data_IF_919130711558
#
_entry.id   IF_919130711558
#
_cell.length_a   1.000
_cell.length_b   1.000
_cell.length_c   1.000
_cell.angle_alpha   90.00
_cell.angle_beta   90.00
_cell.angle_gamma   90.00
#
_symmetry.space_group_name_H-M   'P 1'
#
loop_
_entity.id
_entity.type
_entity.pdbx_description
1 polymer ?
#
# COMPACT_ATOMS: atom_id res chain seq x y z
N UNK A 1 -20.50 -6.72 -20.19
CA UNK A 1 -19.22 -7.70 -19.26
C UNK A 1 -20.38 -8.68 -18.45
N UNK A 2 -19.43 -9.81 -18.15
CA UNK A 2 -20.18 -11.01 -17.43
C UNK A 2 -19.21 -10.47 -16.10
N UNK A 3 -19.59 -11.39 -14.83
CA UNK A 3 -18.78 -11.07 -13.79
C UNK A 3 -17.55 -11.76 -14.26
N UNK A 4 -17.46 -13.17 -14.74
CA UNK A 4 -16.58 -13.72 -15.04
C UNK A 4 -15.37 -12.89 -15.74
N UNK A 5 -15.22 -12.09 -16.74
CA UNK A 5 -15.20 -11.56 -17.68
C UNK A 5 -13.84 -10.50 -16.84
N UNK A 6 -15.19 -10.20 -15.97
CA UNK A 6 -14.61 -8.86 -15.17
C UNK A 6 -13.11 -9.10 -14.19
N UNK A 7 -13.58 -10.69 -13.55
CA UNK A 7 -12.92 -11.14 -12.62
C UNK A 7 -11.18 -11.55 -13.50
N UNK A 8 -11.42 -12.09 -14.58
CA UNK A 8 -10.73 -12.46 -15.58
C UNK A 8 -9.56 -10.93 -16.17
N UNK A 9 -10.03 -9.57 -15.82
CA UNK A 9 -9.70 -8.54 -16.19
C UNK A 9 -8.96 -8.04 -15.22
N UNK A 10 -9.45 -8.07 -13.84
CA UNK A 10 -8.60 -7.86 -12.25
C UNK A 10 -7.31 -8.55 -12.61
N UNK A 11 -8.01 -10.23 -12.51
CA UNK A 11 -6.67 -11.46 -12.77
C UNK A 11 -5.26 -10.62 -13.65
N UNK A 12 -5.64 -10.33 -15.17
CA UNK A 12 -4.68 -10.11 -15.74
C UNK A 12 -4.04 -8.37 -15.17
N UNK A 13 -4.69 -7.89 -14.54
CA UNK A 13 -4.15 -6.41 -14.38
C UNK A 13 -3.34 -6.50 -12.87
N UNK A 14 -3.70 -7.28 -11.93
CA UNK A 14 -2.82 -8.12 -10.80
C UNK A 14 -1.28 -8.62 -11.33
N UNK A 15 -1.48 -9.42 -12.67
CA UNK A 15 0.15 -9.75 -13.50
C UNK A 15 0.67 -8.98 -13.59
N UNK A 16 0.22 -8.38 -14.22
CA UNK A 16 0.91 -6.74 -14.53
C UNK A 16 1.56 -6.20 -13.80
N UNK A 17 0.53 -6.06 -12.32
CA UNK A 17 1.29 -5.20 -11.68
C UNK A 17 1.99 -5.42 -10.67
N UNK A 18 2.24 -6.95 -10.36
CA UNK A 18 2.65 -7.44 -9.94
C UNK A 18 4.12 -7.32 -10.29
N UNK A 19 4.20 -7.90 -11.71
CA UNK A 19 5.62 -7.76 -12.58
C UNK A 19 6.07 -6.22 -12.63
N UNK A 20 4.96 -4.91 -12.53
CA UNK A 20 5.46 -3.81 -12.44
C UNK A 20 5.92 -3.82 -10.93
N UNK A 21 5.76 -4.30 -9.93
CA UNK A 21 6.30 -3.88 -8.72
C UNK A 21 7.70 -4.15 -8.84
N UNK A 22 8.29 -5.49 -9.08
CA UNK A 22 9.26 -5.94 -9.69
C UNK A 22 10.03 -4.84 -10.25
N UNK A 23 10.11 -4.06 -11.10
CA UNK A 23 10.93 -3.17 -11.45
C UNK A 23 10.66 -2.13 -10.35
N UNK A 24 9.55 -1.50 -9.53
CA UNK A 24 9.79 -0.66 -8.77
C UNK A 24 10.61 -1.06 -7.35
N UNK A 25 10.43 -1.76 -6.86
CA UNK A 25 11.55 -2.60 -6.09
C UNK A 25 13.15 -2.79 -6.73
N UNK A 26 13.30 -2.61 -7.85
CA UNK A 26 14.76 -2.57 -8.32
C UNK A 26 15.43 -1.49 -8.25
N UNK A 27 14.28 -0.30 -8.27
CA UNK A 27 14.81 0.95 -8.58
C UNK A 27 14.55 2.35 -7.78
N UNK A 28 13.47 1.71 -6.81
CA UNK A 28 13.44 2.56 -5.64
C UNK A 28 14.42 2.64 -4.64
N UNK A 29 13.95 3.62 -3.78
CA UNK A 29 15.64 4.19 -2.87
C UNK A 29 15.27 3.27 -1.70
N UNK A 30 16.29 2.97 -0.76
CA UNK A 30 16.33 2.03 0.33
C UNK A 30 14.75 2.48 1.91
N UNK A 31 14.63 3.78 2.12
CA UNK A 31 13.51 4.20 2.64
C UNK A 31 12.06 4.14 2.19
N UNK A 32 11.91 3.29 1.13
CA UNK A 32 10.78 3.28 0.63
C UNK A 32 10.75 1.59 -0.06
N UNK A 33 12.01 0.91 0.03
CA UNK A 33 11.85 -0.53 -0.55
C UNK A 33 11.49 -1.16 0.68
N UNK A 34 10.49 -1.10 2.10
CA UNK A 34 9.70 -1.88 2.72
C UNK A 34 8.19 -1.51 2.13
N UNK A 35 7.90 -0.34 2.12
CA UNK A 35 6.79 0.14 1.49
C UNK A 35 6.40 -1.02 0.06
N UNK A 36 7.45 -0.78 -0.67
CA UNK A 36 7.75 -1.35 -2.35
C UNK A 36 7.11 -2.83 -1.94
N UNK A 37 7.81 -3.86 -1.02
CA UNK A 37 8.02 -4.60 -0.85
C UNK A 37 6.23 -5.49 -0.33
N UNK A 38 5.87 -4.57 0.77
CA UNK A 38 4.74 -4.96 0.98
C UNK A 38 3.51 -4.84 0.51
N UNK A 39 3.46 -3.80 -0.97
CA UNK A 39 2.59 -3.57 -1.95
C UNK A 39 2.68 -4.72 -3.23
N UNK A 40 4.15 -5.30 -3.38
CA UNK A 40 4.22 -6.56 -3.76
C UNK A 40 3.81 -7.48 -3.71
N UNK A 41 3.41 -7.83 -2.23
CA UNK A 41 2.94 -9.33 -1.28
C UNK A 41 1.89 -9.16 -1.55
N UNK A 42 1.27 -7.98 -1.06
CA UNK A 42 -0.55 -7.67 -1.37
C UNK A 42 -0.91 -7.85 -2.70
N UNK A 43 -0.10 -7.49 -3.54
CA UNK A 43 -0.79 -8.38 -5.12
C UNK A 43 -0.38 -9.68 -5.25
N UNK A 44 0.60 -10.00 -4.91
CA UNK A 44 0.57 -11.38 -5.09
C UNK A 44 -0.99 -12.56 -4.21
N UNK A 45 -1.13 -12.13 -3.18
CA UNK A 45 -2.28 -12.40 -2.21
C UNK A 45 -3.38 -12.19 -3.44
N UNK A 46 -3.73 -11.06 -3.67
CA UNK A 46 -4.77 -10.79 -4.48
C UNK A 46 -5.28 -11.35 -5.96
N UNK A 47 -3.99 -11.15 -6.91
CA UNK A 47 -4.01 -12.54 -7.88
C UNK A 47 -4.13 -13.87 -6.99
N UNK A 48 -3.62 -14.25 -5.98
CA UNK A 48 -3.77 -15.66 -5.73
C UNK A 48 -5.93 -16.01 -5.79
N UNK A 49 -6.14 -14.81 -4.89
CA UNK A 49 -7.91 -14.72 -5.03
C UNK A 49 -8.41 -14.43 -5.71
N UNK A 50 -8.05 -14.00 -7.02
CA UNK A 50 -8.76 -13.76 -8.08
C UNK A 50 -8.58 -14.67 -8.97
N UNK A 51 -7.35 -15.72 -8.58
CA UNK A 51 -7.63 -17.23 -9.46
C UNK A 51 -8.57 -18.15 -9.02
N UNK A 52 -8.63 -17.81 -7.38
CA UNK A 52 -9.81 -18.69 -7.01
C UNK A 52 -11.06 -18.17 -7.30
N UNK A 53 -11.09 -17.26 -7.41
CA UNK A 53 -13.00 -16.59 -8.03
C UNK A 53 -12.83 -16.68 -9.19
N UNK A 54 -11.97 -17.03 -9.95
CA UNK A 54 -12.20 -17.44 -11.25
C UNK A 54 -12.69 -18.61 -11.47
N UNK A 55 -12.25 -20.11 -10.83
CA UNK A 55 -12.35 -21.39 -10.76
C UNK A 55 -13.31 -21.50 -9.89
N UNK A 56 -14.13 -20.70 -8.93
CA UNK A 56 -15.64 -20.38 -8.60
C UNK A 56 -16.42 -20.36 -9.56
N UNK A 57 -16.37 -19.58 -10.39
CA UNK A 57 -17.25 -19.43 -11.80
C UNK A 57 -17.22 -20.11 -12.69
N UNK A 58 -16.66 -21.34 -12.42
CA UNK A 58 -16.49 -22.33 -13.44
C UNK A 58 -15.39 -21.68 -14.57
N UNK A 59 -14.76 -21.14 -14.39
CA UNK A 59 -13.31 -20.50 -15.71
C UNK A 59 -12.01 -21.36 -15.29
N UNK A 60 -11.19 -21.26 -16.24
CA UNK A 60 -9.90 -21.14 -15.82
C UNK A 60 -8.83 -19.98 -15.90
N UNK A 61 -8.36 -19.53 -14.58
CA UNK A 61 -7.70 -18.68 -14.30
C UNK A 61 -6.39 -17.84 -15.40
N UNK A 62 -6.63 -16.50 -16.19
CA UNK A 62 -5.84 -16.32 -17.04
C UNK A 62 -4.14 -16.74 -16.60
N UNK A 63 -3.17 -17.35 -17.56
CA UNK A 63 -1.97 -17.28 -16.86
C UNK A 63 -1.33 -15.84 -16.78
N UNK A 64 -0.50 -15.97 -16.21
CA UNK A 64 0.84 -14.51 -16.73
C UNK A 64 1.15 -14.74 -17.79
N UNK A 65 1.67 -12.98 -18.46
CA UNK A 65 2.80 -13.44 -19.78
C UNK A 65 4.11 -13.54 -18.75
N UNK A 66 5.25 -14.00 -19.75
CA UNK A 66 6.68 -13.88 -19.89
C UNK A 66 6.67 -12.73 -19.28
N UNK A 67 6.39 -11.38 -19.73
CA UNK A 67 6.54 -10.02 -19.90
C UNK A 67 5.98 -9.37 -20.15
N UNK A 68 5.52 -7.70 -19.41
CA UNK A 68 4.47 -6.59 -19.29
C UNK A 68 5.35 -5.56 -20.59
N UNK A 69 4.73 -4.56 -20.95
CA UNK A 69 5.14 -3.51 -21.62
C UNK A 69 4.88 -2.13 -20.30
N UNK A 70 5.74 -1.94 -19.77
CA UNK A 70 5.50 -0.92 -19.13
C UNK A 70 5.30 0.29 -19.52
N UNK A 71 4.20 1.29 -18.90
CA UNK A 71 3.61 2.69 -19.40
C UNK A 71 4.63 3.75 -19.94
N UNK A 72 5.52 3.86 -19.46
CA UNK A 72 7.14 4.56 -19.47
C UNK A 72 8.44 3.92 -19.40
N UNK A 73 9.49 4.40 -19.18
CA UNK A 73 10.61 3.77 -19.17
C UNK A 73 10.95 4.32 -18.03
N UNK A 74 11.55 3.56 -17.02
CA UNK A 74 11.67 3.85 -15.59
C UNK A 74 13.48 3.63 -15.04
N UNK A 75 13.96 4.71 -15.85
CA UNK A 75 15.59 4.51 -15.58
C UNK A 75 16.21 4.75 -13.94
N UNK A 76 15.21 5.67 -12.73
CA UNK A 76 15.37 6.33 -11.74
C UNK A 76 14.79 6.01 -10.89
N UNK A 77 14.98 6.52 -9.63
CA UNK A 77 13.41 6.46 -8.52
C UNK A 77 12.72 6.84 -8.47
N UNK A 78 12.36 8.23 -8.91
CA UNK A 78 11.46 9.51 -9.56
C UNK A 78 10.48 8.61 -10.65
N UNK A 79 11.17 7.94 -11.41
CA UNK A 79 10.47 7.26 -12.09
C UNK A 79 9.39 6.11 -11.95
N UNK A 80 10.14 5.34 -10.39
CA UNK A 80 9.64 3.95 -10.15
C UNK A 80 8.82 4.55 -9.40
N UNK A 81 8.64 5.52 -8.66
CA UNK A 81 7.55 6.23 -7.93
C UNK A 81 6.25 6.66 -9.17
N UNK A 82 6.65 7.21 -9.77
CA UNK A 82 5.70 7.93 -10.62
C UNK A 82 4.65 5.66 -11.21
N UNK A 83 5.80 5.14 -11.33
CA UNK A 83 5.09 3.67 -12.13
C UNK A 83 4.61 3.20 -10.78
N UNK A 84 4.70 3.33 -9.61
CA UNK A 84 4.09 2.78 -8.99
C UNK A 84 2.48 3.33 -8.83
N UNK A 85 2.55 4.43 -8.47
CA UNK A 85 1.26 5.52 -8.44
C UNK A 85 0.44 5.16 -9.57
N UNK A 86 1.26 5.04 -10.97
CA UNK A 86 0.23 4.44 -12.24
C UNK A 86 -0.63 3.25 -12.09
N UNK A 87 0.52 1.89 -11.24
CA UNK A 87 0.02 1.27 -11.50
C UNK A 87 -1.07 0.86 -10.65
N UNK A 88 -1.25 1.04 -9.69
CA UNK A 88 -2.30 1.26 -8.65
C UNK A 88 -3.87 2.09 -9.28
N UNK A 89 -3.07 3.06 -10.06
CA UNK A 89 -4.57 4.03 -10.52
C UNK A 89 -4.92 3.19 -11.34
N UNK A 90 -4.44 2.74 -12.88
CA UNK A 90 -4.38 1.51 -13.44
C UNK A 90 -5.90 0.51 -12.50
N UNK A 91 -5.12 -0.09 -11.65
CA UNK A 91 -6.00 -1.36 -10.82
C UNK A 91 -7.48 -0.76 -10.30
N UNK A 92 -7.38 0.44 -9.77
CA UNK A 92 -8.44 0.71 -8.95
C UNK A 92 -9.44 1.33 -10.32
N UNK A 93 -9.43 1.57 -11.07
CA UNK A 93 -10.06 1.16 -12.41
C UNK A 93 -10.45 -0.08 -12.59
N UNK A 94 -9.56 -0.85 -12.68
CA UNK A 94 -10.20 -2.32 -13.06
C UNK A 94 -11.10 -2.79 -11.89
N UNK A 95 -11.00 -2.78 -10.29
CA UNK A 95 -11.86 -2.65 -9.45
C UNK A 95 -13.16 -2.11 -9.37
N UNK A 96 -13.07 -1.14 -9.90
CA UNK A 96 -14.68 -0.13 -10.01
C UNK A 96 -15.16 -0.90 -11.41
N UNK A 97 -14.63 -1.45 -12.35
CA UNK A 97 -15.54 -1.84 -13.53
C UNK A 97 -15.83 -3.45 -12.80
N UNK A 98 -15.00 -4.39 -11.75
CA UNK A 98 -15.86 -5.19 -11.14
C UNK A 98 -16.92 -4.75 -9.97
N UNK A 99 -16.44 -3.75 -9.15
CA UNK A 99 -17.27 -3.57 -8.38
C UNK A 99 -18.76 -3.37 -9.47
N UNK A 100 -18.55 -3.09 -10.86
CA UNK A 100 -20.30 -2.64 -11.67
C UNK A 100 -20.58 -4.29 -11.56
N UNK A 101 -19.52 -5.08 -12.19
CA UNK A 101 -20.14 -6.68 -12.37
C UNK A 101 -20.30 -7.79 -11.57
N UNK A 102 -20.20 -7.37 -9.78
CA UNK A 102 -20.52 -7.94 -9.14
C UNK A 102 -21.36 -7.73 -8.05
N UNK A 103 -22.05 -8.45 -7.68
CA UNK A 103 -22.87 -8.34 -6.40
C UNK A 103 -22.75 -8.60 -4.82
N UNK A 104 -23.35 -8.44 -3.75
CA UNK A 104 -23.05 -9.79 -2.70
C UNK A 104 -21.61 -9.49 -1.97
N UNK A 105 -21.26 -10.53 -1.66
CA UNK A 105 -19.73 -10.49 -0.88
C UNK A 105 -18.56 -10.14 -2.16
N UNK A 106 -18.68 -10.64 -3.25
CA UNK A 106 -17.96 -10.31 -4.00
C UNK A 106 -17.60 -8.74 -4.80
N UNK A 107 -19.21 -7.98 -4.63
CA UNK A 107 -18.58 -6.69 -4.57
C UNK A 107 -17.89 -5.79 -3.51
N UNK A 108 -18.69 -6.11 -2.43
CA UNK A 108 -17.53 -5.91 -1.32
C UNK A 108 -15.73 -5.80 -1.22
N UNK A 109 -15.57 -7.06 -1.87
CA UNK A 109 -14.14 -7.55 -1.55
C UNK A 109 -13.80 -6.37 -2.66
N UNK A 110 -14.02 -6.30 -3.86
CA UNK A 110 -13.99 -5.33 -4.94
C UNK A 110 -13.75 -3.85 -4.73
N UNK A 111 -14.98 -3.48 -3.74
CA UNK A 111 -14.68 -2.07 -3.22
C UNK A 111 -13.42 -2.17 -2.61
N UNK A 112 -13.23 -2.76 -1.86
CA UNK A 112 -12.22 -2.63 -0.70
C UNK A 112 -11.17 -3.00 -1.40
N UNK A 113 -10.69 -3.58 -2.58
CA UNK A 113 -9.19 -3.06 -3.19
C UNK A 113 -9.45 -2.31 -4.38
N UNK A 114 -10.34 -1.89 -4.73
CA UNK A 114 -10.51 -0.54 -5.38
C UNK A 114 -10.27 0.28 -4.41
N UNK A 115 -10.62 0.45 -3.12
CA UNK A 115 -10.22 1.62 -2.23
C UNK A 115 -8.82 1.43 -1.79
N UNK A 116 -8.15 0.17 -1.66
CA UNK A 116 -6.94 -0.12 -1.21
C UNK A 116 -5.78 0.33 -2.18
N UNK A 117 -5.78 0.32 -3.45
CA UNK A 117 -5.54 0.61 -4.47
C UNK A 117 -5.59 1.98 -4.77
N UNK A 118 -6.41 2.49 -4.84
CA UNK A 118 -6.62 4.03 -4.81
C UNK A 118 -5.95 4.94 -3.39
N UNK A 119 -5.94 4.35 -2.35
CA UNK A 119 -5.23 4.77 -1.29
C UNK A 119 -3.68 5.13 -1.63
N UNK A 120 -3.36 3.83 -2.28
CA UNK A 120 -1.67 3.41 -2.31
C UNK A 120 -1.48 4.57 -3.98
N UNK A 121 -1.85 5.09 -4.42
CA UNK A 121 -1.79 5.36 -5.94
C UNK A 121 -1.26 6.92 -5.25
N UNK A 122 -2.10 7.43 -4.67
CA UNK A 122 -2.13 8.98 -3.87
C UNK A 122 -0.90 8.57 -2.66
N UNK A 123 -0.38 7.63 -1.72
CA UNK A 123 0.38 7.51 -1.04
C UNK A 123 1.81 7.59 -2.10
N UNK A 124 1.91 6.86 -3.18
CA UNK A 124 3.16 6.77 -4.28
C UNK A 124 3.20 8.22 -4.53
N UNK A 125 2.08 9.08 -4.85
CA UNK A 125 2.26 10.77 -5.40
C UNK A 125 2.99 11.50 -4.56
N UNK A 126 2.86 11.10 -3.23
CA UNK A 126 3.07 12.04 -2.13
C UNK A 126 2.20 13.08 -1.93
N UNK A 127 1.96 13.45 -0.72
CA UNK A 127 0.63 14.40 -0.56
C UNK A 127 0.29 15.75 -1.39
N UNK A 128 -1.29 15.07 -2.22
CA UNK A 128 -1.73 15.60 -2.58
C UNK A 128 -1.37 17.43 -2.57
N UNK A 129 -1.67 18.07 -3.94
CA UNK A 129 -1.38 19.17 -4.13
C UNK A 129 -2.20 20.33 -2.99
N UNK A 130 -1.03 20.73 -2.30
CA UNK A 130 -1.93 21.97 -1.33
C UNK A 130 -3.23 22.61 -2.08
N UNK A 131 -4.52 22.73 -1.40
CA UNK A 131 -5.53 23.06 -1.70
C UNK A 131 -5.05 24.98 -2.74
N UNK A 132 -5.56 25.24 -3.75
CA UNK A 132 -5.28 26.49 -4.22
C UNK A 132 -5.50 27.35 -3.51
N UNK A 133 -4.85 28.42 -2.53
CA UNK A 133 -4.69 29.68 -1.73
C UNK A 133 -4.44 28.77 -0.15
N UNK A 134 -3.75 27.24 -0.11
CA UNK A 134 -3.35 27.60 1.29
C UNK A 134 -1.45 27.51 0.87
N UNK A 135 -0.80 27.66 -0.07
CA UNK A 135 0.22 27.94 -0.11
C UNK A 135 0.72 29.42 0.22
N UNK A 136 -0.24 29.94 -0.22
CA UNK A 136 -0.35 31.82 -0.23
C UNK A 136 -0.30 32.17 1.75
N UNK A 137 -0.96 31.22 2.44
CA UNK A 137 -1.22 31.88 3.66
C UNK A 137 0.18 30.86 4.61
N UNK A 138 0.79 30.00 4.21
CA UNK A 138 2.19 29.58 4.78
C UNK A 138 3.24 30.30 4.79
N UNK A 139 3.64 31.16 4.09
CA UNK A 139 4.82 32.65 4.04
C UNK A 139 5.45 32.53 5.41
N UNK A 140 4.90 32.41 6.61
CA UNK A 140 5.25 32.31 8.00
C UNK A 140 6.09 31.61 8.70
N UNK A 141 7.91 31.35 8.32
CA UNK A 141 8.49 30.27 8.93
C UNK A 141 7.92 29.74 10.44
N UNK A 142 7.61 28.22 10.61
CA UNK A 142 7.07 27.98 11.99
C UNK A 142 8.98 28.06 12.72
N UNK A 143 8.77 29.42 13.14
CA UNK A 143 9.86 29.66 14.26
C UNK A 143 9.39 28.77 15.31
N UNK A 144 9.77 27.27 15.81
CA UNK A 144 9.82 26.25 16.96
C UNK A 144 10.29 26.59 17.76
N UNK A 145 10.20 27.59 18.66
CA UNK A 145 11.40 28.13 19.99
C UNK A 145 11.19 26.84 20.78
N UNK A 146 12.45 25.98 21.15
CA UNK A 146 12.09 24.75 21.80
C UNK A 146 12.10 24.87 23.33
N UNK A 147 11.29 25.15 24.06
CA UNK A 147 10.56 24.92 25.40
C UNK A 147 11.39 24.04 26.38
N UNK A 148 12.65 24.78 27.27
CA UNK A 148 13.19 23.30 28.00
C UNK A 148 12.39 22.96 28.91
N UNK A 149 12.64 21.82 29.28
CA UNK A 149 12.08 20.80 29.60
C UNK A 149 13.07 20.45 30.89
N UNK A 150 12.95 21.19 32.45
CA UNK A 150 14.16 20.70 33.62
C UNK A 150 13.73 19.88 34.40
N UNK A 151 14.74 18.80 34.43
CA UNK A 151 14.62 17.46 35.48
C UNK A 151 14.41 18.21 36.73
N UNK A 152 13.61 18.07 37.31
CA UNK A 152 13.94 18.53 39.16
C UNK A 152 13.87 17.09 39.96
N UNK A 153 14.74 16.02 40.02
CA UNK A 153 14.79 14.78 41.19
C UNK A 153 14.17 15.00 42.34
N UNK A 154 13.59 14.47 43.06
CA UNK A 154 12.99 14.11 44.36
C UNK A 154 13.26 12.69 44.82
N UNK A 155 14.86 12.53 45.42
CA UNK A 155 14.51 11.68 46.53
C UNK A 155 14.70 11.80 47.92
N UNK A 156 13.94 11.79 49.10
CA UNK A 156 15.00 11.01 49.99
C UNK A 156 14.68 9.31 50.72
N UNK A 157 15.04 8.95 50.46
CA UNK A 157 15.76 7.43 51.75
C UNK A 157 15.04 7.19 53.00
N UNK A 158 14.01 5.79 52.99
CA UNK A 158 15.15 4.53 53.84
C UNK A 158 14.41 4.75 55.35
N UNK A 159 14.31 3.33 56.15
CA UNK A 159 15.53 2.89 55.88
C UNK A 159 14.94 0.82 55.93
N UNK A 160 15.94 0.02 55.90
CA UNK A 160 16.13 -1.35 55.96
C UNK A 160 14.97 -2.45 56.88
N UNK A 161 14.94 -3.49 56.90
CA UNK A 161 15.33 -4.70 57.17
C UNK A 161 14.12 -5.82 57.41
N UNK A 162 14.45 -7.06 57.20
CA UNK A 162 13.54 -8.43 57.39
C UNK A 162 13.38 -9.07 56.32
N UNK A 163 14.35 -10.14 56.42
CA UNK A 163 13.97 -11.66 56.54
C UNK A 163 13.41 -12.51 55.71
N UNK A 164 14.28 -13.52 55.34
CA UNK A 164 13.61 -14.85 54.68
C UNK A 164 13.30 -15.76 53.45
N UNK A 165 14.16 -16.43 53.03
CA UNK A 165 13.49 -16.69 52.07
C UNK A 165 12.73 -18.14 51.73
N UNK A 166 13.40 -19.38 50.39
CA UNK A 166 12.96 -19.43 49.55
C UNK A 166 11.70 -19.87 49.17
N UNK A 167 11.61 -20.50 47.81
CA UNK A 167 10.71 -21.35 47.15
C UNK A 167 10.60 -21.46 45.03
N UNK A 168 11.31 -22.43 45.25
CA UNK A 168 11.49 -23.24 43.57
C UNK A 168 10.23 -23.52 42.89
N UNK A 169 10.29 -23.11 42.06
CA UNK A 169 9.95 -23.80 40.53
C UNK A 169 9.77 -22.93 39.23
#
# INVERSE_FOLDING_TARGET
>A
MKQIDAVQAALRAEHATVYGYGVVGGRIGADRKKEAREAYDAHRARRDALRRDVRELGGEPAPAAAAYALPFAVPDEAAAVRLAAELEDRLAGVYADLVRASTGARRRAAAGSLREAAVRSARWRGSGVAFPGLAELGGAEPSATPVPSDPAAGTPSGPASGSRAPGTL
#
